data_IF_688886270111
#
_entry.id   IF_688886270111
#
_cell.length_a   1.000
_cell.length_b   1.000
_cell.length_c   1.000
_cell.angle_alpha   90.00
_cell.angle_beta   90.00
_cell.angle_gamma   90.00
#
_symmetry.space_group_name_H-M   'P 1'
#
loop_
_entity.id
_entity.type
_entity.pdbx_description
1 polymer ?
#
# COMPACT_ATOMS: atom_id res chain seq x y z
N UNK A 1 95.37 18.88 -28.17
CA UNK A 1 95.66 19.22 -28.76
C UNK A 1 95.09 21.16 -28.44
N UNK A 2 95.62 21.94 -28.66
CA UNK A 2 95.91 22.97 -27.99
C UNK A 2 94.83 23.93 -28.70
N UNK A 3 93.97 25.35 -28.37
CA UNK A 3 93.46 26.31 -29.01
C UNK A 3 94.02 27.19 -27.83
N UNK A 4 94.56 27.89 -27.62
CA UNK A 4 94.63 29.51 -27.12
C UNK A 4 94.03 30.30 -28.09
N UNK A 5 92.91 30.76 -27.52
CA UNK A 5 92.60 32.06 -27.69
C UNK A 5 93.17 33.21 -27.19
N UNK A 6 94.10 34.04 -28.30
CA UNK A 6 94.74 35.04 -27.74
C UNK A 6 93.39 36.59 -27.09
N UNK A 7 94.00 36.63 -25.92
CA UNK A 7 93.14 38.09 -25.33
C UNK A 7 93.42 39.23 -26.56
N UNK A 8 93.76 39.81 -27.31
CA UNK A 8 93.94 40.71 -27.75
C UNK A 8 93.52 42.63 -27.23
N UNK A 9 94.02 42.35 -25.58
CA UNK A 9 93.72 43.69 -25.20
C UNK A 9 94.03 44.75 -26.14
N UNK A 10 92.92 45.72 -26.10
CA UNK A 10 93.57 46.77 -27.20
C UNK A 10 94.61 48.00 -25.98
N UNK A 11 95.53 48.17 -25.86
CA UNK A 11 96.21 49.02 -25.32
C UNK A 11 95.77 50.23 -25.74
N UNK A 12 95.14 50.68 -25.44
CA UNK A 12 95.07 52.40 -25.48
C UNK A 12 96.03 53.28 -25.11
N UNK A 13 96.69 52.75 -24.44
CA UNK A 13 98.12 54.13 -24.30
C UNK A 13 98.83 53.13 -23.23
N UNK A 14 100.37 53.63 -23.46
CA UNK A 14 101.52 53.11 -22.82
C UNK A 14 101.62 53.55 -21.25
N UNK A 15 100.85 54.31 -20.95
CA UNK A 15 100.90 54.95 -19.68
C UNK A 15 100.06 54.37 -18.69
N UNK A 16 100.79 53.04 -17.77
CA UNK A 16 100.14 52.94 -16.28
C UNK A 16 100.21 53.59 -15.61
N UNK A 17 98.93 54.21 -15.21
CA UNK A 17 98.31 55.25 -14.17
C UNK A 17 98.46 54.35 -12.75
N UNK A 18 99.33 54.33 -12.29
CA UNK A 18 99.90 54.01 -10.89
C UNK A 18 99.01 55.27 -9.57
N UNK A 19 97.79 55.45 -9.76
CA UNK A 19 97.38 56.05 -8.76
C UNK A 19 98.14 55.98 -7.29
N UNK A 20 98.86 57.00 -6.71
CA UNK A 20 98.93 56.85 -5.03
C UNK A 20 97.45 56.58 -4.25
N UNK A 21 97.85 55.60 -3.20
CA UNK A 21 96.78 55.71 -2.57
C UNK A 21 96.01 56.71 -1.67
N UNK A 22 96.72 57.73 -1.65
CA UNK A 22 95.80 59.24 -1.36
C UNK A 22 95.34 59.82 -2.49
N UNK A 23 95.60 59.41 -3.83
CA UNK A 23 94.29 60.23 -4.93
C UNK A 23 93.85 58.79 -4.96
N UNK A 24 93.54 57.60 -4.40
CA UNK A 24 92.31 57.08 -5.05
C UNK A 24 91.20 57.27 -3.73
N UNK A 25 91.64 57.93 -2.23
CA UNK A 25 90.75 58.53 -1.85
C UNK A 25 90.22 59.98 -1.80
N UNK A 26 90.84 60.81 -3.20
CA UNK A 26 90.05 62.23 -3.37
C UNK A 26 88.93 61.74 -4.72
N UNK A 27 89.01 60.93 -4.84
CA UNK A 27 88.24 60.53 -6.16
C UNK A 27 86.78 60.59 -5.36
N UNK A 28 85.56 61.73 -6.14
CA UNK A 28 84.53 61.04 -5.92
C UNK A 28 83.78 59.79 -6.46
N UNK A 29 84.04 58.95 -7.37
CA UNK A 29 83.37 57.93 -7.71
C UNK A 29 83.65 56.84 -6.92
N UNK A 30 84.86 56.62 -6.22
CA UNK A 30 85.01 55.43 -4.86
C UNK A 30 84.19 55.99 -3.38
N UNK A 31 84.13 57.33 -3.41
CA UNK A 31 83.42 57.73 -2.36
C UNK A 31 81.57 57.55 -3.01
N UNK A 32 81.36 57.47 -3.53
CA UNK A 32 79.76 57.50 -3.74
C UNK A 32 78.96 56.27 -3.82
N UNK A 33 80.57 54.98 -4.22
CA UNK A 33 80.36 53.27 -3.95
C UNK A 33 80.75 53.01 -2.99
N UNK A 34 80.63 53.62 -1.56
CA UNK A 34 81.09 53.04 -0.32
C UNK A 34 79.64 52.70 -0.32
N UNK A 35 78.46 51.64 -0.76
CA UNK A 35 77.48 51.60 -0.71
C UNK A 35 77.44 51.80 1.36
N UNK A 36 76.43 52.48 1.49
CA UNK A 36 76.15 53.40 2.79
C UNK A 36 75.50 52.11 3.55
N UNK A 37 76.11 51.89 4.56
CA UNK A 37 75.67 50.63 5.57
C UNK A 37 73.93 50.85 6.13
N UNK A 38 73.62 51.05 4.81
CA UNK A 38 72.03 51.04 4.40
C UNK A 38 71.48 49.84 3.79
N UNK A 39 72.45 48.78 3.63
CA UNK A 39 71.84 47.45 3.09
C UNK A 39 71.85 46.64 4.35
N UNK A 40 72.72 46.95 5.11
CA UNK A 40 72.80 46.14 6.72
C UNK A 40 70.96 47.11 7.49
N UNK A 41 70.91 47.93 7.28
CA UNK A 41 69.71 48.68 8.27
C UNK A 41 68.40 47.76 7.27
N UNK A 42 68.45 47.39 5.82
CA UNK A 42 67.21 47.21 5.36
C UNK A 42 67.31 45.71 5.23
N UNK A 43 68.49 44.77 5.67
CA UNK A 43 68.88 43.51 6.03
C UNK A 43 68.17 43.45 7.84
N UNK A 44 68.60 44.15 8.47
CA UNK A 44 67.75 44.26 9.63
C UNK A 44 66.20 44.32 9.79
N UNK A 45 66.22 45.56 9.21
CA UNK A 45 64.69 45.29 9.06
C UNK A 45 63.63 44.45 7.85
N UNK A 46 64.22 43.74 7.57
CA UNK A 46 63.87 42.38 6.31
C UNK A 46 63.65 41.14 7.99
N UNK A 47 64.63 40.95 8.20
CA UNK A 47 64.98 40.15 9.39
C UNK A 47 64.09 40.47 10.34
N UNK A 48 63.71 41.53 10.94
CA UNK A 48 62.63 41.45 11.99
C UNK A 48 60.97 41.70 11.24
N UNK A 49 60.90 42.26 10.38
CA UNK A 49 59.56 41.66 9.29
C UNK A 49 59.37 40.20 8.68
N UNK A 50 60.24 39.45 8.91
CA UNK A 50 60.32 38.17 8.64
C UNK A 50 60.00 37.23 9.85
N UNK A 51 60.40 37.93 11.03
CA UNK A 51 60.28 37.80 12.26
C UNK A 51 58.95 38.14 12.76
N UNK A 52 58.46 39.31 12.55
CA UNK A 52 57.01 39.17 12.77
C UNK A 52 56.01 38.34 11.82
N UNK A 53 56.70 38.67 10.96
CA UNK A 53 55.64 37.86 10.27
C UNK A 53 55.94 36.17 10.16
N UNK A 54 56.73 35.29 11.08
CA UNK A 54 56.81 33.95 11.55
C UNK A 54 56.01 33.75 12.73
N UNK A 55 56.10 35.47 13.46
CA UNK A 55 55.31 35.28 14.80
C UNK A 55 53.75 35.53 14.48
N UNK A 56 53.66 35.91 13.78
CA UNK A 56 52.33 36.29 13.16
C UNK A 56 51.52 34.99 12.69
N UNK A 57 52.35 34.33 11.84
CA UNK A 57 52.14 33.23 11.33
C UNK A 57 51.48 31.97 12.59
N UNK A 58 51.82 31.83 13.65
CA UNK A 58 51.35 31.04 14.71
C UNK A 58 50.80 31.49 16.06
N UNK A 59 49.94 32.82 15.19
CA UNK A 59 48.95 33.58 16.16
C UNK A 59 47.75 32.52 16.18
N UNK A 60 46.72 32.72 16.91
CA UNK A 60 45.74 31.81 17.36
C UNK A 60 44.63 32.56 16.59
N UNK A 61 43.80 31.80 15.38
CA UNK A 61 42.62 32.16 14.04
C UNK A 61 41.62 31.39 14.40
N UNK A 62 40.77 31.40 14.47
CA UNK A 62 39.71 30.79 15.11
C UNK A 62 38.87 30.93 12.97
N UNK A 63 39.12 29.16 12.94
CA UNK A 63 38.25 28.90 11.86
C UNK A 63 37.35 29.62 11.28
N UNK A 64 36.65 30.21 10.83
CA UNK A 64 35.22 30.40 10.56
C UNK A 64 34.75 30.24 8.72
N UNK A 65 33.60 29.14 9.15
CA UNK A 65 32.79 29.22 7.92
C UNK A 65 31.46 29.88 7.72
N UNK A 66 31.69 30.38 6.62
CA UNK A 66 30.28 31.71 6.13
C UNK A 66 29.40 30.66 5.28
N UNK A 67 28.85 30.50 5.00
CA UNK A 67 27.25 29.84 4.82
C UNK A 67 26.35 31.00 4.71
N UNK A 68 25.43 30.94 2.84
CA UNK A 68 23.85 31.43 2.99
C UNK A 68 22.90 30.45 3.19
N UNK A 69 21.66 30.75 3.56
CA UNK A 69 20.79 29.92 4.04
C UNK A 69 19.36 30.73 3.95
N UNK A 70 18.30 29.80 4.14
CA UNK A 70 17.01 30.42 4.73
C UNK A 70 16.64 30.21 5.92
N UNK A 71 15.25 30.71 6.73
CA UNK A 71 14.75 30.58 7.24
C UNK A 71 13.76 29.16 6.90
N UNK A 72 13.67 27.79 7.98
CA UNK A 72 13.07 26.73 7.09
C UNK A 72 12.36 26.09 8.74
N UNK A 73 12.05 25.66 9.29
CA UNK A 73 11.06 24.42 10.32
C UNK A 73 12.12 23.34 10.42
N UNK A 74 12.14 23.05 11.75
CA UNK A 74 12.88 21.85 12.17
C UNK A 74 12.67 20.91 11.39
N UNK A 75 11.27 20.74 11.84
CA UNK A 75 10.38 19.29 10.85
C UNK A 75 9.91 19.69 9.88
N UNK A 76 10.22 18.44 8.97
CA UNK A 76 9.27 18.63 7.76
C UNK A 76 7.71 18.74 7.80
N UNK A 77 6.75 18.00 8.58
CA UNK A 77 6.07 18.15 8.64
C UNK A 77 4.96 19.96 9.13
N UNK A 78 6.09 20.67 9.80
CA UNK A 78 6.02 22.04 10.49
C UNK A 78 5.90 22.80 9.03
N UNK A 79 6.55 22.37 7.67
CA UNK A 79 6.48 23.25 6.52
C UNK A 79 5.01 23.55 6.11
N UNK A 80 5.25 25.03 5.33
CA UNK A 80 3.95 25.28 4.38
C UNK A 80 3.67 24.09 3.12
N UNK A 81 2.18 23.27 3.56
CA UNK A 81 2.00 22.18 3.20
C UNK A 81 0.77 22.71 2.10
N UNK A 82 0.68 22.53 0.34
CA UNK A 82 -0.35 22.36 -0.07
C UNK A 82 -1.11 21.36 -0.46
N UNK A 83 -2.18 21.75 -0.26
CA UNK A 83 -3.57 20.40 -0.09
C UNK A 83 -3.70 20.91 -1.47
N UNK A 84 -3.88 19.13 -2.17
CA UNK A 84 -4.43 18.99 -3.37
C UNK A 84 -5.92 18.65 -3.12
N UNK A 85 -6.12 18.67 -4.97
CA UNK A 85 -7.68 17.72 -5.05
C UNK A 85 -7.69 16.68 -4.57
N UNK A 86 -8.47 15.74 -3.85
CA UNK A 86 -8.56 14.27 -3.51
C UNK A 86 -9.37 13.85 -4.70
N UNK A 87 -10.31 14.96 -5.68
CA UNK A 87 -11.60 14.33 -6.76
C UNK A 87 -11.43 15.53 -7.65
N UNK A 88 -11.59 15.61 -8.70
CA UNK A 88 -12.24 16.20 -9.53
C UNK A 88 -13.64 17.06 -9.54
N UNK A 89 -13.49 18.34 -9.60
CA UNK A 89 -14.85 18.61 -9.17
C UNK A 89 -15.33 20.23 -9.21
N UNK A 90 -15.63 20.78 -9.54
CA UNK A 90 -16.30 22.40 -9.40
C UNK A 90 -16.17 23.01 -7.98
N UNK A 91 -15.12 23.71 -8.05
CA UNK A 91 -15.72 24.86 -6.28
C UNK A 91 -16.39 25.57 -6.40
N UNK A 92 -17.67 24.98 -5.68
CA UNK A 92 -18.94 26.01 -5.24
C UNK A 92 -18.60 27.00 -4.21
N UNK A 93 -18.17 26.74 -3.66
CA UNK A 93 -17.96 27.59 -1.98
C UNK A 93 -16.63 27.57 -1.41
N UNK A 94 -15.86 28.58 -1.14
CA UNK A 94 -15.13 29.05 0.14
C UNK A 94 -15.65 28.99 1.65
N UNK A 95 -15.05 28.25 2.38
CA UNK A 95 -15.61 29.04 3.96
C UNK A 95 -14.21 29.39 4.57
N UNK A 96 -13.16 29.51 4.16
CA UNK A 96 -12.09 30.76 4.28
C UNK A 96 -11.72 31.37 3.84
N UNK A 97 -10.88 32.82 4.63
CA UNK A 97 -10.21 33.25 3.57
C UNK A 97 -8.86 33.10 4.03
N UNK A 98 -7.91 34.17 2.61
CA UNK A 98 -6.58 33.85 3.12
C UNK A 98 -5.72 34.82 4.53
N UNK A 99 -5.12 34.17 5.14
CA UNK A 99 -4.55 34.82 6.40
C UNK A 99 -5.54 34.18 7.64
N UNK A 100 -6.71 33.24 7.29
CA UNK A 100 -7.40 32.62 8.66
C UNK A 100 -6.90 31.82 9.15
N UNK A 101 -6.78 31.61 10.45
CA UNK A 101 -6.40 30.23 11.12
C UNK A 101 -7.31 29.29 10.97
N UNK A 102 -7.26 28.27 10.93
CA UNK A 102 -8.27 27.26 10.77
C UNK A 102 -7.42 25.73 11.99
N UNK A 103 -8.54 25.25 11.97
CA UNK A 103 -8.17 23.99 12.68
C UNK A 103 -8.10 22.71 12.34
N UNK A 104 -7.68 21.45 12.66
CA UNK A 104 -7.58 20.67 12.00
C UNK A 104 -9.07 19.64 11.59
N UNK A 105 -9.72 19.76 10.70
CA UNK A 105 -11.08 19.42 10.27
C UNK A 105 -11.87 20.39 9.91
N UNK A 106 -11.60 21.53 9.70
CA UNK A 106 -12.30 22.77 9.29
C UNK A 106 -12.51 22.72 8.07
N UNK A 107 -13.72 22.74 7.14
CA UNK A 107 -13.71 22.97 5.93
C UNK A 107 -13.39 24.05 5.40
N UNK A 108 -12.35 24.10 4.32
CA UNK A 108 -11.68 24.93 3.36
C UNK A 108 -12.47 25.20 2.09
N UNK A 109 -12.72 24.61 1.57
CA UNK A 109 -13.60 24.69 -0.16
C UNK A 109 -14.67 23.50 0.36
N UNK A 110 -15.90 23.97 -0.93
CA UNK A 110 -16.72 22.42 -1.31
C UNK A 110 -16.70 22.81 -2.64
N UNK A 111 -16.59 21.37 -3.27
CA UNK A 111 -16.63 21.04 -4.38
C UNK A 111 -17.84 20.49 -4.80
N UNK A 112 -18.53 20.48 -5.68
CA UNK A 112 -19.18 20.26 -6.50
C UNK A 112 -19.26 18.74 -7.73
N UNK A 113 -19.46 17.76 -8.24
CA UNK A 113 -19.22 16.30 -8.50
C UNK A 113 -19.75 17.18 -10.14
N UNK A 114 -18.77 16.86 -10.91
CA UNK A 114 -18.59 16.78 -12.71
C UNK A 114 -18.33 15.57 -13.36
N UNK A 115 -18.41 14.36 -12.90
CA UNK A 115 -18.33 13.04 -13.26
C UNK A 115 -19.98 12.65 -13.23
N UNK A 116 -20.41 12.19 -14.52
CA UNK A 116 -22.43 11.99 -14.59
C UNK A 116 -22.45 10.82 -14.08
N UNK A 117 -21.50 9.65 -13.49
CA UNK A 117 -21.41 8.73 -12.81
C UNK A 117 -21.75 9.31 -11.51
N UNK A 118 -21.94 10.19 -10.94
CA UNK A 118 -22.25 10.89 -9.66
C UNK A 118 -22.55 11.84 -9.21
N UNK A 119 -23.58 12.65 -10.19
CA UNK A 119 -24.69 13.20 -9.89
C UNK A 119 -25.49 13.46 -9.11
N UNK A 120 -26.15 11.95 -9.03
CA UNK A 120 -27.20 11.70 -8.45
C UNK A 120 -26.68 11.95 -6.52
N UNK A 121 -27.38 12.71 -5.85
CA UNK A 121 -27.39 13.24 -4.40
C UNK A 121 -27.69 12.41 -3.38
N UNK A 122 -28.97 11.32 -4.18
CA UNK A 122 -29.35 10.07 -3.40
C UNK A 122 -28.72 8.57 -3.57
N UNK A 123 -27.70 8.76 -4.51
CA UNK A 123 -26.90 7.49 -4.74
C UNK A 123 -26.40 6.30 -3.95
N UNK A 124 -25.98 7.16 -2.53
CA UNK A 124 -25.60 6.42 -1.43
C UNK A 124 -26.69 5.67 -0.85
N UNK A 125 -28.04 6.25 -0.78
CA UNK A 125 -29.10 5.81 -0.25
C UNK A 125 -30.00 4.85 -1.22
N UNK A 126 -30.12 4.88 -2.23
CA UNK A 126 -30.17 3.84 -3.72
C UNK A 126 -29.36 3.23 -3.41
N UNK A 127 -28.48 2.84 -3.63
CA UNK A 127 -27.54 1.85 -3.66
C UNK A 127 -27.58 1.01 -2.04
N UNK A 128 -27.77 1.66 -0.93
CA UNK A 128 -28.72 1.30 -0.08
C UNK A 128 -29.63 0.39 0.40
N UNK A 129 -30.30 1.14 -0.30
CA UNK A 129 -32.23 0.04 -0.87
C UNK A 129 -31.58 -0.78 -1.69
N UNK A 130 -30.71 -0.95 -2.61
CA UNK A 130 -30.55 -2.46 -3.08
C UNK A 130 -29.58 -3.18 -2.73
N UNK A 131 -29.23 -2.83 -1.34
CA UNK A 131 -28.34 -3.53 -0.91
C UNK A 131 -29.45 -4.39 0.53
N UNK A 132 -30.17 -4.07 0.82
CA UNK A 132 -31.07 -4.42 2.08
C UNK A 132 -32.38 -5.13 1.08
N UNK A 133 -32.91 -4.65 0.11
CA UNK A 133 -33.39 -5.64 -1.39
C UNK A 133 -32.97 -6.76 -1.43
N UNK A 134 -31.72 -7.13 -1.68
CA UNK A 134 -30.96 -8.61 -1.98
C UNK A 134 -30.85 -9.13 -0.77
N UNK A 135 -30.43 -8.29 0.24
CA UNK A 135 -30.34 -9.31 1.83
C UNK A 135 -31.61 -9.92 2.43
N UNK A 136 -32.79 -9.17 1.28
CA UNK A 136 -34.02 -9.94 2.19
C UNK A 136 -34.04 -10.93 0.61
N UNK A 137 -33.98 -10.73 -0.56
CA UNK A 137 -33.61 -12.46 -1.04
C UNK A 137 -32.93 -13.40 -1.17
N UNK A 138 -31.92 -13.12 0.05
CA UNK A 138 -30.83 -14.50 0.59
C UNK A 138 -31.81 -14.56 1.44
N UNK A 139 -32.67 -14.12 2.12
CA UNK A 139 -33.46 -14.52 3.48
C UNK A 139 -34.46 -15.38 2.74
N UNK A 140 -35.21 -14.85 1.78
CA UNK A 140 -36.41 -15.37 0.66
C UNK A 140 -35.61 -17.25 0.72
N UNK A 141 -34.46 -16.97 -0.10
CA UNK A 141 -33.77 -18.48 -0.62
C UNK A 141 -32.80 -19.29 0.44
N UNK A 142 -33.00 -19.13 1.89
CA UNK A 142 -32.87 -19.61 3.04
C UNK A 142 -33.90 -20.17 3.30
N UNK A 143 -34.90 -19.59 3.24
CA UNK A 143 -36.26 -20.22 3.73
C UNK A 143 -36.48 -21.27 2.91
N UNK A 144 -36.40 -21.15 1.76
CA UNK A 144 -36.73 -21.71 0.48
C UNK A 144 -35.78 -23.03 0.25
N UNK A 145 -34.99 -22.98 1.20
CA UNK A 145 -33.59 -24.11 1.37
C UNK A 145 -34.25 -25.26 2.37
N UNK A 146 -34.57 -24.11 3.81
CA UNK A 146 -35.37 -25.29 4.89
C UNK A 146 -36.50 -25.73 4.68
N UNK A 147 -37.30 -25.21 3.84
CA UNK A 147 -39.16 -25.67 3.25
C UNK A 147 -38.52 -27.30 2.50
N UNK A 148 -37.72 -26.92 1.59
CA UNK A 148 -37.07 -27.81 1.02
C UNK A 148 -36.64 -29.24 1.69
N UNK A 149 -35.78 -29.10 2.99
CA UNK A 149 -35.14 -29.96 3.50
C UNK A 149 -36.01 -30.90 4.35
N UNK A 150 -37.13 -29.69 4.86
CA UNK A 150 -38.55 -30.16 5.27
C UNK A 150 -39.15 -31.04 4.40
N UNK A 151 -39.29 -31.04 3.09
CA UNK A 151 -40.00 -32.08 2.22
C UNK A 151 -39.58 -33.31 2.04
N UNK A 152 -37.72 -33.01 2.06
CA UNK A 152 -37.35 -34.12 2.12
C UNK A 152 -37.49 -35.29 2.73
N UNK A 153 -37.44 -34.66 4.33
CA UNK A 153 -38.10 -35.78 5.33
C UNK A 153 -38.86 -35.47 5.71
N UNK A 154 -40.15 -35.13 4.97
CA UNK A 154 -41.41 -36.18 5.05
C UNK A 154 -41.45 -37.36 3.95
N UNK A 155 -40.79 -36.44 2.46
CA UNK A 155 -40.52 -37.88 1.78
C UNK A 155 -39.92 -39.12 2.26
N UNK A 156 -38.98 -38.75 3.05
CA UNK A 156 -38.12 -40.09 3.80
C UNK A 156 -39.20 -41.07 5.42
N UNK A 157 -40.14 -40.45 5.47
CA UNK A 157 -40.86 -41.11 6.19
C UNK A 157 -42.28 -41.15 5.58
N UNK A 158 -42.76 -41.26 4.25
CA UNK A 158 -43.49 -41.92 3.37
C UNK A 158 -43.07 -42.89 3.32
N UNK A 159 -41.75 -42.65 2.69
CA UNK A 159 -41.14 -43.86 2.16
C UNK A 159 -41.24 -45.61 3.09
N UNK A 160 -40.43 -45.11 4.51
CA UNK A 160 -40.82 -45.87 5.02
C UNK A 160 -42.00 -46.70 5.78
N UNK A 161 -42.85 -45.30 5.65
CA UNK A 161 -44.11 -45.84 6.22
C UNK A 161 -44.83 -47.41 5.32
N UNK A 162 -44.90 -46.67 3.96
CA UNK A 162 -44.96 -47.37 2.56
C UNK A 162 -44.05 -49.09 1.92
N UNK A 163 -43.25 -48.35 3.02
CA UNK A 163 -42.05 -49.79 2.95
C UNK A 163 -42.90 -51.01 3.86
N UNK A 164 -43.16 -50.44 5.09
CA UNK A 164 -43.52 -51.10 6.52
C UNK A 164 -45.16 -51.76 6.25
N UNK A 165 -45.71 -51.29 5.48
CA UNK A 165 -46.96 -51.61 4.75
C UNK A 165 -47.37 -52.62 3.61
N UNK A 166 -46.22 -52.52 2.65
CA UNK A 166 -46.40 -53.20 1.89
C UNK A 166 -45.07 -54.29 2.23
N UNK A 167 -43.94 -54.85 2.93
CA UNK A 167 -43.99 -55.63 3.98
C UNK A 167 -44.74 -56.17 4.57
N UNK A 168 -45.75 -56.13 5.02
CA UNK A 168 -47.04 -56.25 5.78
C UNK A 168 -47.84 -57.05 4.97
N UNK A 169 -47.99 -56.60 3.70
CA UNK A 169 -48.85 -57.69 2.47
C UNK A 169 -48.16 -58.55 2.50
N UNK A 170 -46.72 -58.40 1.90
CA UNK A 170 -46.06 -59.60 1.13
C UNK A 170 -46.10 -60.45 2.20
N UNK A 171 -46.02 -60.16 4.08
CA UNK A 171 -45.91 -61.08 4.86
C UNK A 171 -47.58 -62.23 5.04
N UNK A 172 -48.46 -60.83 4.78
CA UNK A 172 -50.21 -62.10 4.49
C UNK A 172 -50.04 -62.06 3.49
N UNK A 173 -49.49 -62.26 2.28
CA UNK A 173 -49.21 -62.98 0.79
C UNK A 173 -48.85 -64.35 1.28
N UNK A 174 -47.53 -64.64 1.30
CA UNK A 174 -46.66 -65.80 1.72
C UNK A 174 -47.74 -66.22 3.04
N UNK A 175 -48.14 -66.34 3.57
CA UNK A 175 -48.97 -66.88 4.40
C UNK A 175 -50.54 -67.66 3.81
N UNK A 176 -50.62 -66.78 3.31
CA UNK A 176 -52.02 -66.89 1.87
C UNK A 176 -51.51 -67.94 0.75
N UNK A 177 -49.95 -67.91 0.56
CA UNK A 177 -49.56 -69.12 -0.41
C UNK A 177 -49.42 -70.33 0.22
N UNK A 178 -48.98 -70.34 1.58
CA UNK A 178 -48.95 -71.53 1.90
C UNK A 178 -50.25 -72.71 2.36
N UNK A 179 -51.46 -71.28 2.90
CA UNK A 179 -52.40 -72.07 2.77
C UNK A 179 -53.25 -72.75 1.37
N UNK A 180 -52.82 -72.08 0.58
CA UNK A 180 -53.39 -72.23 -0.90
C UNK A 180 -52.77 -73.22 -1.32
N UNK A 181 -51.81 -73.23 -1.15
CA UNK A 181 -50.90 -74.82 -1.53
C UNK A 181 -51.46 -75.92 -0.35
N UNK A 182 -51.49 -75.73 1.04
CA UNK A 182 -51.97 -77.56 1.65
C UNK A 182 -53.44 -77.45 1.19
N UNK A 183 -54.14 -76.58 0.89
CA UNK A 183 -55.51 -76.84 0.33
C UNK A 183 -55.39 -77.47 -1.12
N UNK A 184 -54.23 -76.67 -2.07
CA UNK A 184 -54.01 -77.96 -3.70
C UNK A 184 -53.41 -79.14 -3.23
N UNK A 185 -52.91 -79.23 -2.58
CA UNK A 185 -52.10 -80.52 -2.32
C UNK A 185 -52.91 -81.54 -1.63
N UNK A 186 -54.13 -81.24 -0.87
CA UNK A 186 -55.18 -81.60 -0.12
C UNK A 186 -56.27 -82.39 -1.41
N UNK A 187 -56.61 -81.35 -2.28
CA UNK A 187 -57.74 -81.80 -3.60
C UNK A 187 -56.74 -82.68 -4.79
N UNK A 188 -55.65 -82.24 -4.56
CA UNK A 188 -54.56 -83.60 -5.61
C UNK A 188 -54.91 -84.93 -4.61
N UNK A 189 -54.91 -85.18 -3.40
CA UNK A 189 -55.30 -86.09 -2.81
C UNK A 189 -56.14 -86.86 -2.77
N UNK A 190 -57.71 -85.73 -2.87
CA UNK A 190 -58.87 -86.00 -2.83
C UNK A 190 -59.52 -86.70 -4.23
N UNK A 191 -58.64 -86.12 -5.35
CA UNK A 191 -59.22 -86.53 -6.98
C UNK A 191 -58.08 -87.46 -7.16
N UNK A 192 -56.88 -88.37 -6.92
CA UNK A 192 -55.99 -89.81 -6.42
C UNK A 192 -56.77 -90.70 -5.78
N UNK A 193 -57.40 -90.32 -4.85
CA UNK A 193 -58.57 -91.40 -4.59
C UNK A 193 -59.73 -91.59 -4.94
N UNK A 194 -60.83 -90.62 -5.94
CA UNK A 194 -61.77 -90.87 -6.30
C UNK A 194 -61.68 -91.59 -7.54
N UNK A 195 -60.03 -91.31 -8.61
CA UNK A 195 -59.66 -91.91 -9.92
C UNK A 195 -59.38 -93.74 -9.14
N UNK A 196 -59.14 -94.11 -7.93
CA UNK A 196 -59.18 -95.35 -7.67
C UNK A 196 -59.98 -95.61 -7.17
N UNK A 197 -61.17 -95.29 -6.61
CA UNK A 197 -62.84 -95.30 -6.29
C UNK A 197 -62.99 -95.93 -7.83
N UNK A 198 -63.21 -94.97 -8.84
CA UNK A 198 -63.56 -94.92 -9.76
C UNK A 198 -63.17 -96.42 -10.73
N UNK A 199 -61.87 -96.81 -10.68
CA UNK A 199 -61.12 -97.96 -11.21
C UNK A 199 -61.53 -99.14 -10.33
N UNK A 200 -61.87 -99.19 -9.03
CA UNK A 200 -62.13 -100.35 -8.41
C UNK A 200 -63.53 -100.84 -8.92
N UNK A 201 -64.47 -99.47 -8.82
CA UNK A 201 -66.11 -100.04 -9.18
C UNK A 201 -66.12 -100.10 -10.71
N UNK A 202 -65.11 -99.69 -11.66
CA UNK A 202 -65.24 -100.15 -13.07
C UNK A 202 -65.20 -101.46 -12.86
N UNK A 203 -64.01 -102.11 -12.43
CA UNK A 203 -63.44 -103.29 -12.70
C UNK A 203 -64.50 -104.35 -11.94
N UNK A 204 -65.20 -104.05 -10.74
CA UNK A 204 -66.54 -104.58 -10.47
C UNK A 204 -67.64 -104.50 -10.88
N UNK A 205 -67.98 -104.03 -12.16
CA UNK A 205 -69.04 -103.50 -13.00
C UNK A 205 -68.38 -104.48 -13.98
N UNK A 206 -67.26 -104.55 -14.77
CA UNK A 206 -67.11 -105.30 -16.24
C UNK A 206 -67.55 -106.72 -15.23
N UNK A 207 -66.86 -107.37 -14.31
CA UNK A 207 -67.54 -108.88 -13.68
C UNK A 207 -68.79 -108.40 -12.89
N UNK A 208 -69.74 -107.89 -13.34
CA UNK A 208 -71.41 -108.33 -13.16
C UNK A 208 -71.85 -107.87 -11.87
N UNK A 209 -70.89 -107.13 -10.67
CA UNK A 209 -70.89 -107.21 -9.62
C UNK A 209 -71.16 -105.54 -8.55
N UNK A 210 -71.39 -104.64 -9.58
CA UNK A 210 -71.96 -103.37 -9.85
C UNK A 210 -72.72 -102.71 -10.58
N UNK A 211 -74.01 -102.05 -10.34
CA UNK A 211 -74.47 -100.99 -11.13
C UNK A 211 -74.35 -100.35 -12.14
N UNK A 212 -74.84 -99.72 -12.81
CA UNK A 212 -74.16 -98.72 -13.70
C UNK A 212 -74.49 -97.19 -13.27
N UNK A 213 -75.42 -97.23 -12.52
CA UNK A 213 -75.77 -96.21 -11.47
C UNK A 213 -74.56 -95.54 -10.47
N UNK A 214 -74.18 -96.73 -9.77
CA UNK A 214 -72.80 -96.98 -8.91
C UNK A 214 -71.50 -96.44 -9.75
N UNK A 215 -71.05 -96.56 -11.08
CA UNK A 215 -70.31 -96.53 -11.65
C UNK A 215 -70.46 -95.13 -11.98
N UNK A 216 -71.84 -94.37 -13.01
CA UNK A 216 -71.99 -93.22 -12.95
C UNK A 216 -72.05 -92.05 -12.07
N UNK A 217 -71.89 -92.63 -10.28
CA UNK A 217 -72.19 -91.75 -9.45
C UNK A 217 -70.21 -91.46 -8.86
N UNK A 218 -69.55 -92.42 -9.20
CA UNK A 218 -68.42 -92.62 -8.86
C UNK A 218 -67.10 -92.12 -10.13
N UNK A 219 -68.18 -91.76 -11.54
CA UNK A 219 -67.69 -91.22 -12.34
C UNK A 219 -67.67 -89.40 -12.61
N UNK A 220 -69.19 -89.14 -11.71
CA UNK A 220 -69.06 -88.06 -11.79
C UNK A 220 -68.09 -87.41 -10.31
N UNK A 221 -68.10 -88.19 -9.05
CA UNK A 221 -67.08 -87.72 -7.93
C UNK A 221 -66.14 -87.36 -8.63
N UNK A 222 -65.40 -88.27 -9.43
CA UNK A 222 -64.00 -87.85 -10.11
C UNK A 222 -64.22 -86.33 -10.78
N UNK A 223 -65.09 -86.20 -11.61
CA UNK A 223 -65.29 -85.10 -11.77
C UNK A 223 -65.23 -83.53 -11.45
N UNK A 224 -66.05 -84.10 -9.73
CA UNK A 224 -65.93 -82.68 -9.05
C UNK A 224 -64.44 -82.53 -8.77
N UNK A 225 -64.16 -84.14 -8.02
CA UNK A 225 -62.90 -83.56 -7.28
C UNK A 225 -61.86 -83.22 -8.51
N UNK A 226 -61.95 -83.67 -9.46
CA UNK A 226 -60.81 -82.85 -10.84
C UNK A 226 -61.32 -81.10 -10.78
N UNK A 227 -62.73 -81.05 -10.66
CA UNK A 227 -63.10 -79.24 -11.22
C UNK A 227 -62.25 -78.51 -9.50
N UNK A 228 -62.54 -79.18 -8.46
CA UNK A 228 -61.90 -78.83 -6.98
C UNK A 228 -60.21 -78.65 -7.22
N UNK A 229 -60.11 -79.62 -7.67
CA UNK A 229 -57.93 -79.60 -7.76
C UNK A 229 -57.59 -78.66 -9.07
N UNK A 230 -58.49 -78.20 -9.56
CA UNK A 230 -58.18 -77.00 -10.81
C UNK A 230 -58.71 -75.97 -9.96
N UNK A 231 -59.79 -75.47 -9.42
CA UNK A 231 -60.25 -74.67 -8.70
C UNK A 231 -59.03 -74.13 -7.42
N UNK A 232 -58.56 -75.25 -7.15
CA UNK A 232 -56.90 -75.04 -5.57
C UNK A 232 -55.90 -74.70 -6.13
N UNK A 233 -56.03 -74.89 -7.47
CA UNK A 233 -54.21 -74.90 -8.75
C UNK A 233 -54.67 -73.25 -8.58
N UNK A 234 -55.62 -72.99 -9.20
CA UNK A 234 -56.30 -71.79 -9.75
C UNK A 234 -55.86 -70.31 -8.71
N UNK A 235 -56.65 -70.83 -7.55
CA UNK A 235 -56.15 -69.95 -5.97
C UNK A 235 -54.99 -70.00 -5.65
N UNK A 236 -53.75 -70.80 -5.62
CA UNK A 236 -52.51 -70.76 -5.72
C UNK A 236 -51.54 -70.26 -6.59
N UNK A 237 -51.80 -70.16 -7.70
CA UNK A 237 -51.22 -69.34 -8.94
C UNK A 237 -51.17 -68.24 -8.80
N UNK A 238 -52.54 -67.78 -8.44
CA UNK A 238 -52.82 -66.56 -8.05
C UNK A 238 -52.60 -65.83 -6.78
N UNK A 239 -52.15 -66.40 -5.94
CA UNK A 239 -51.68 -66.04 -4.46
C UNK A 239 -49.90 -66.02 -5.07
N UNK A 240 -49.53 -66.54 -5.63
CA UNK A 240 -48.40 -66.34 -6.25
C UNK A 240 -48.22 -65.44 -7.01
N UNK A 241 -49.09 -64.86 -7.78
CA UNK A 241 -49.28 -63.51 -8.60
C UNK A 241 -49.18 -62.19 -7.58
N UNK A 242 -50.13 -62.12 -6.70
CA UNK A 242 -50.59 -61.45 -5.80
C UNK A 242 -48.74 -61.17 -4.93
N UNK A 243 -48.21 -62.20 -4.77
CA UNK A 243 -46.56 -61.89 -3.86
C UNK A 243 -46.14 -60.90 -5.13
N UNK A 244 -45.83 -61.84 -5.96
CA UNK A 244 -45.58 -60.93 -7.12
C UNK A 244 -45.25 -59.36 -7.45
N UNK A 245 -46.46 -59.09 -7.44
CA UNK A 245 -47.14 -57.94 -7.65
C UNK A 245 -46.82 -56.79 -6.41
N UNK A 246 -46.76 -57.53 -5.07
CA UNK A 246 -46.25 -56.53 -3.94
C UNK A 246 -45.17 -56.41 -3.81
N UNK A 247 -44.38 -57.62 -4.65
CA UNK A 247 -42.69 -57.45 -4.87
C UNK A 247 -42.31 -56.38 -5.24
N UNK A 248 -42.86 -56.18 -6.69
CA UNK A 248 -42.45 -54.94 -7.73
C UNK A 248 -43.72 -53.92 -7.34
N UNK A 249 -44.52 -53.23 -6.27
CA UNK A 249 -45.06 -52.16 -5.83
C UNK A 249 -43.60 -51.78 -5.43
N UNK A 250 -43.53 -52.92 -4.25
CA UNK A 250 -41.54 -52.48 -3.13
C UNK A 250 -41.20 -51.70 -4.07
N UNK A 251 -40.36 -52.50 -5.36
CA UNK A 251 -39.24 -51.72 -5.65
C UNK A 251 -39.56 -50.58 -6.40
N UNK A 252 -41.30 -50.29 -7.38
CA UNK A 252 -41.51 -49.32 -7.80
C UNK A 252 -41.54 -48.07 -6.52
N UNK A 253 -42.18 -48.28 -5.87
CA UNK A 253 -42.16 -47.24 -4.86
C UNK A 253 -40.71 -46.69 -4.03
N UNK A 254 -39.64 -47.64 -4.04
CA UNK A 254 -38.48 -47.29 -4.21
C UNK A 254 -37.57 -46.53 -5.25
N UNK A 255 -37.96 -46.79 -6.45
CA UNK A 255 -37.37 -45.74 -7.77
C UNK A 255 -38.22 -44.33 -7.78
N UNK A 256 -39.49 -44.70 -7.20
CA UNK A 256 -40.38 -42.88 -7.66
C UNK A 256 -39.52 -42.38 -6.25
N UNK A 257 -39.65 -42.53 -4.97
CA UNK A 257 -38.71 -41.95 -4.03
C UNK A 257 -37.65 -41.43 -4.31
N UNK A 258 -36.53 -42.22 -5.11
CA UNK A 258 -35.20 -42.34 -5.46
C UNK A 258 -35.52 -40.57 -6.64
N UNK A 259 -36.47 -41.10 -7.47
CA UNK A 259 -36.11 -39.89 -8.39
C UNK A 259 -36.70 -38.71 -7.97
N UNK A 260 -37.86 -38.76 -6.67
CA UNK A 260 -38.58 -37.45 -6.20
C UNK A 260 -37.47 -37.01 -5.64
N UNK A 261 -36.31 -37.88 -4.26
CA UNK A 261 -35.67 -37.26 -3.52
C UNK A 261 -34.45 -36.59 -4.09
N UNK A 262 -34.19 -37.38 -5.74
CA UNK A 262 -32.92 -36.71 -6.28
C UNK A 262 -33.25 -35.29 -6.97
N UNK A 263 -34.88 -35.00 -7.53
CA UNK A 263 -35.40 -33.81 -7.70
C UNK A 263 -35.17 -32.43 -6.70
N UNK A 264 -35.85 -32.73 -5.84
CA UNK A 264 -35.49 -32.04 -4.52
C UNK A 264 -33.95 -31.63 -3.85
N UNK A 265 -33.42 -32.27 -4.28
CA UNK A 265 -31.96 -32.61 -4.08
C UNK A 265 -31.54 -31.35 -5.10
N UNK A 266 -31.62 -31.86 -5.94
CA UNK A 266 -31.61 -30.89 -7.35
C UNK A 266 -31.84 -29.22 -7.09
N UNK A 267 -33.30 -29.55 -6.68
CA UNK A 267 -33.62 -27.88 -6.30
C UNK A 267 -33.03 -27.27 -5.45
N UNK A 268 -32.99 -28.33 -4.62
CA UNK A 268 -31.64 -27.60 -3.02
C UNK A 268 -30.85 -26.96 -3.35
N UNK A 269 -29.75 -27.49 -3.85
CA UNK A 269 -28.65 -26.97 -4.63
C UNK A 269 -28.47 -25.58 -5.47
N UNK A 270 -29.59 -25.99 -6.65
CA UNK A 270 -29.82 -25.17 -7.17
C UNK A 270 -30.35 -23.29 -6.52
N UNK A 271 -30.68 -23.63 -5.29
CA UNK A 271 -31.63 -22.48 -4.71
C UNK A 271 -30.20 -22.12 -3.51
N UNK A 272 -29.51 -23.00 -2.92
CA UNK A 272 -27.82 -22.45 -2.52
C UNK A 272 -27.31 -21.79 -3.64
N UNK A 273 -27.16 -22.13 -4.98
CA UNK A 273 -26.15 -21.29 -5.77
C UNK A 273 -26.71 -19.95 -6.02
N UNK A 274 -28.12 -19.86 -6.20
CA UNK A 274 -28.77 -18.81 -6.15
C UNK A 274 -28.46 -17.71 -5.09
N UNK A 275 -28.65 -18.40 -4.07
CA UNK A 275 -28.02 -17.55 -2.32
C UNK A 275 -26.90 -16.97 -2.16
N UNK A 276 -26.05 -18.01 -2.71
CA UNK A 276 -24.38 -17.56 -2.96
C UNK A 276 -24.40 -16.80 -4.03
N UNK A 277 -24.84 -16.62 -4.99
CA UNK A 277 -24.56 -15.46 -5.74
C UNK A 277 -25.86 -14.13 -5.51
N UNK A 278 -26.48 -14.58 -4.72
CA UNK A 278 -27.63 -12.87 -3.73
C UNK A 278 -26.28 -12.98 -2.78
N UNK A 279 -25.80 -13.46 -2.06
CA UNK A 279 -24.83 -12.78 -1.34
C UNK A 279 -23.52 -12.43 -1.95
N UNK A 280 -22.82 -12.93 -3.31
CA UNK A 280 -21.55 -12.24 -3.83
C UNK A 280 -22.06 -10.80 -4.30
N UNK A 281 -23.54 -10.90 -4.82
CA UNK A 281 -23.91 -9.19 -5.29
C UNK A 281 -24.23 -8.50 -3.93
N UNK A 282 -24.93 -8.87 -2.83
CA UNK A 282 -24.39 -7.93 -1.92
C UNK A 282 -23.53 -7.26 -1.34
N UNK A 283 -21.91 -8.13 -1.46
CA UNK A 283 -21.02 -7.81 -0.96
C UNK A 283 -20.34 -6.24 -2.04
N UNK A 284 -20.95 -7.08 -3.39
CA UNK A 284 -20.49 -6.09 -4.63
C UNK A 284 -21.09 -4.63 -4.44
N UNK A 285 -22.17 -4.57 -4.36
CA UNK A 285 -23.19 -3.25 -3.70
C UNK A 285 -22.51 -2.57 -2.59
N UNK A 286 -22.22 -3.45 -1.46
CA UNK A 286 -21.73 -2.64 -0.34
C UNK A 286 -20.10 -1.94 -0.33
N UNK A 287 -19.55 -2.93 -1.39
CA UNK A 287 -18.25 -1.98 -2.06
C UNK A 287 -18.42 -0.89 -2.40
N UNK A 288 -19.57 -0.74 -3.24
CA UNK A 288 -19.88 0.36 -3.88
C UNK A 288 -20.33 1.37 -3.44
N UNK A 289 -21.21 0.72 -2.31
CA UNK A 289 -21.85 2.09 -1.28
C UNK A 289 -20.96 2.86 -0.46
N UNK A 290 -19.90 2.13 0.08
CA UNK A 290 -18.50 3.06 0.87
C UNK A 290 -18.56 3.32 0.12
N UNK A 291 -17.70 3.10 -1.23
CA UNK A 291 -16.83 4.44 -2.31
C UNK A 291 -17.43 5.18 -2.54
N UNK A 292 -18.64 5.31 -2.79
CA UNK A 292 -19.68 6.39 -2.39
C UNK A 292 -20.03 7.33 -1.27
N UNK A 293 -20.05 6.74 0.11
CA UNK A 293 -19.96 7.21 1.01
C UNK A 293 -18.49 8.34 1.17
N UNK A 294 -17.11 7.41 0.55
CA UNK A 294 -15.84 7.96 1.00
C UNK A 294 -15.24 9.27 -0.14
N UNK A 295 -16.23 9.10 -1.21
CA UNK A 295 -16.15 9.83 -2.57
C UNK A 295 -17.22 11.13 -2.37
N UNK A 296 -18.49 10.83 -1.03
CA UNK A 296 -18.68 12.13 -0.85
C UNK A 296 -18.47 12.86 0.27
N UNK A 297 -17.12 12.07 1.44
CA UNK A 297 -16.48 12.84 1.85
C UNK A 297 -15.44 13.64 1.80
N UNK A 298 -15.18 13.45 0.28
CA UNK A 298 -14.12 14.21 -0.37
C UNK A 298 -14.47 15.60 -1.19
N UNK A 299 -16.01 15.64 -1.41
CA UNK A 299 -16.44 17.12 -1.43
C UNK A 299 -16.10 18.20 -0.84
N UNK A 300 -15.69 17.64 0.26
CA UNK A 300 -15.31 18.64 1.55
C UNK A 300 -13.97 18.59 1.92
N UNK A 301 -12.90 19.51 0.89
CA UNK A 301 -11.70 19.92 1.36
C UNK A 301 -11.38 20.34 2.78
N UNK A 302 -10.60 19.53 3.72
CA UNK A 302 -10.53 20.33 5.58
C UNK A 302 -9.23 20.10 5.41
N UNK A 303 -9.04 20.83 6.58
CA UNK A 303 -7.68 21.07 7.07
C UNK A 303 -7.06 19.77 7.76
N UNK A 304 -5.78 19.38 7.10
CA UNK A 304 -5.44 18.34 7.44
C UNK A 304 -4.62 18.73 8.95
N UNK A 305 -4.82 19.47 9.32
CA UNK A 305 -3.32 20.31 10.78
C UNK A 305 -3.97 21.30 11.11
N UNK A 306 -3.81 21.97 12.75
CA UNK A 306 -3.93 23.54 13.13
C UNK A 306 -3.05 24.25 12.05
N UNK A 307 -3.68 25.27 11.60
CA UNK A 307 -2.63 26.56 11.12
C UNK A 307 -3.13 27.62 10.25
N UNK A 308 -2.70 27.97 9.08
CA UNK A 308 -3.42 29.70 9.10
C UNK A 308 -3.18 29.32 7.62
N UNK A 309 -4.22 29.74 6.58
CA UNK A 309 -3.97 29.59 5.16
C UNK A 309 -3.46 30.85 4.76
N UNK A 310 -2.31 30.34 3.92
CA UNK A 310 -1.58 31.06 3.09
C UNK A 310 -1.66 31.32 2.14
N UNK A 311 -2.09 30.74 1.15
CA UNK A 311 -2.93 31.26 -0.12
C UNK A 311 -3.28 29.88 -0.61
N UNK A 312 -4.98 30.94 -1.73
CA UNK A 312 -5.42 29.89 -2.38
C UNK A 312 -5.23 30.13 -3.86
N UNK A 313 -4.68 28.59 -4.25
CA UNK A 313 -4.20 28.64 -5.40
C UNK A 313 -4.87 28.44 -6.92
N UNK A 314 -6.19 28.13 -6.52
CA UNK A 314 -7.47 28.37 -7.20
C UNK A 314 -8.07 28.66 -6.75
N UNK A 315 -8.41 30.26 -6.92
CA UNK A 315 -9.31 30.88 -6.18
C UNK A 315 -11.12 31.36 -6.78
N UNK A 316 -11.12 31.04 -7.89
CA UNK A 316 -11.97 31.02 -8.68
C UNK A 316 -13.46 30.10 -8.30
N UNK A 317 -14.38 30.83 -8.01
CA UNK A 317 -15.85 30.05 -8.07
C UNK A 317 -16.06 29.53 -9.46
N UNK A 318 -16.53 28.27 -9.39
CA UNK A 318 -17.30 27.77 -10.41
C UNK A 318 -16.00 27.38 -11.48
N UNK A 319 -14.71 27.70 -11.09
CA UNK A 319 -13.75 26.81 -11.53
C UNK A 319 -13.64 25.39 -11.39
N UNK A 320 -13.32 24.80 -12.76
CA UNK A 320 -13.30 23.06 -12.25
C UNK A 320 -11.57 22.69 -12.23
N UNK A 321 -11.94 21.95 -11.23
CA UNK A 321 -10.50 21.29 -10.40
C UNK A 321 -10.32 19.77 -10.97
N UNK A 322 -8.99 19.32 -11.56
CA UNK A 322 -8.53 18.05 -11.99
C UNK A 322 -8.09 17.54 -10.42
N UNK A 323 -8.39 15.84 -10.35
CA UNK A 323 -7.67 15.41 -9.22
C UNK A 323 -6.23 15.35 -9.10
N UNK A 324 -5.48 15.59 -7.78
CA UNK A 324 -4.02 16.36 -7.94
C UNK A 324 -3.58 17.66 -7.79
N UNK A 325 -4.76 18.33 -8.60
CA UNK A 325 -4.99 20.11 -8.77
C UNK A 325 -4.23 20.24 -7.15
N UNK A 326 -3.22 21.46 -7.05
CA UNK A 326 -3.02 22.21 -5.69
C UNK A 326 -4.27 23.12 -5.47
N UNK A 327 -4.96 23.39 -4.66
CA UNK A 327 -5.88 24.16 -4.21
C UNK A 327 -5.23 25.31 -3.23
N UNK A 328 -5.05 24.97 -1.96
CA UNK A 328 -4.56 25.91 -1.04
C UNK A 328 -3.47 25.32 -0.25
N UNK A 329 -2.67 26.21 0.23
CA UNK A 329 -1.22 26.12 1.13
C UNK A 329 -2.00 26.26 2.43
N UNK A 330 -1.39 25.72 3.32
CA UNK A 330 -1.48 25.71 4.96
C UNK A 330 0.29 26.09 5.50
N UNK A 331 0.20 26.40 6.33
CA UNK A 331 1.53 27.13 7.57
C UNK A 331 0.68 26.57 8.57
N UNK A 332 1.46 25.57 9.08
CA UNK A 332 1.06 25.19 10.59
C UNK A 332 1.26 25.93 11.88
N UNK A 333 -0.04 25.71 12.59
CA UNK A 333 0.02 26.92 13.81
C UNK A 333 1.56 26.81 14.73
N UNK A 334 1.95 25.56 14.92
CA UNK A 334 3.08 25.14 15.98
C UNK A 334 3.98 24.98 15.10
N UNK A 335 5.18 25.78 14.99
CA UNK A 335 6.63 25.08 14.13
C UNK A 335 7.77 25.25 14.87
N UNK A 336 8.72 24.76 14.27
CA UNK A 336 9.86 25.21 15.27
C UNK A 336 10.83 25.93 14.17
N UNK A 337 11.36 26.72 14.69
CA UNK A 337 12.36 27.83 13.59
C UNK A 337 13.81 26.98 13.42
N UNK A 338 14.45 26.76 12.17
CA UNK A 338 15.65 26.28 11.67
C UNK A 338 16.31 27.45 10.99
N UNK A 339 17.36 27.07 10.21
CA UNK A 339 18.48 27.36 9.10
C UNK A 339 18.73 26.51 8.59
N UNK A 340 18.24 26.45 7.31
CA UNK A 340 19.27 25.46 6.14
C UNK A 340 20.30 26.33 5.66
N UNK A 341 21.02 26.33 5.97
CA UNK A 341 22.51 26.86 5.54
C UNK A 341 23.13 25.68 4.38
N UNK A 342 23.66 26.23 3.29
CA UNK A 342 24.57 25.47 2.16
C UNK A 342 26.02 25.78 2.36
N UNK A 343 27.11 24.69 2.53
CA UNK A 343 28.23 25.07 3.44
C UNK A 343 28.98 24.16 2.02
N UNK A 344 30.00 24.82 1.56
CA UNK A 344 31.34 24.01 0.78
C UNK A 344 31.38 22.90 0.57
N UNK A 345 32.17 22.06 -0.23
CA UNK A 345 32.45 20.38 -0.07
C UNK A 345 33.67 20.40 1.01
N UNK A 346 34.75 21.60 0.54
CA UNK A 346 35.79 21.88 1.34
C UNK A 346 35.83 22.24 2.89
N UNK A 347 34.38 22.87 3.55
CA UNK A 347 34.63 23.07 4.69
C UNK A 347 33.57 21.99 5.35
N UNK A 348 32.86 21.02 4.93
CA UNK A 348 32.02 20.04 5.31
C UNK A 348 32.85 19.44 6.65
N UNK A 349 34.18 19.24 6.66
CA UNK A 349 34.57 18.55 7.55
C UNK A 349 34.97 19.00 8.70
N UNK A 350 34.88 20.47 8.60
CA UNK A 350 35.15 21.17 9.90
C UNK A 350 34.15 21.29 10.85
N UNK A 351 32.60 21.12 10.08
CA UNK A 351 31.16 21.01 10.38
C UNK A 351 31.38 19.54 11.29
N UNK A 352 30.79 20.15 12.62
CA UNK A 352 30.18 18.86 13.32
C UNK A 352 28.73 19.51 14.13
N UNK A 353 27.82 18.17 14.38
CA UNK A 353 26.73 18.20 14.86
C UNK A 353 26.82 18.89 16.35
N UNK A 354 26.42 19.75 16.80
CA UNK A 354 26.48 20.45 18.10
C UNK A 354 27.14 22.16 18.10
N UNK A 355 27.60 21.99 17.06
CA UNK A 355 28.84 22.97 16.49
C UNK A 355 28.18 24.55 16.65
N UNK A 356 28.66 25.46 17.16
CA UNK A 356 27.76 26.73 17.20
C UNK A 356 27.88 27.59 16.25
N UNK A 357 26.89 28.19 15.66
CA UNK A 357 26.38 28.79 14.57
C UNK A 357 26.18 30.34 14.56
N UNK A 358 26.75 31.61 14.30
CA UNK A 358 25.85 32.74 14.25
C UNK A 358 25.28 33.12 13.05
N UNK A 359 24.03 33.64 13.20
CA UNK A 359 23.53 34.06 12.28
C UNK A 359 23.16 35.73 12.65
N UNK A 360 23.00 36.19 10.77
CA UNK A 360 22.41 37.16 10.38
C UNK A 360 21.25 36.93 9.77
N UNK A 361 20.19 37.76 10.00
CA UNK A 361 19.21 37.64 9.36
C UNK A 361 18.92 38.63 8.61
N UNK A 362 17.88 38.80 7.60
CA UNK A 362 17.91 39.50 7.00
C UNK A 362 16.62 40.67 7.21
N UNK A 363 16.84 41.83 7.35
CA UNK A 363 15.98 42.71 8.10
C UNK A 363 16.49 43.79 9.40
N UNK A 364 17.19 42.51 9.79
CA UNK A 364 17.63 42.60 11.19
C UNK A 364 19.50 43.47 10.81
N UNK A 365 19.29 44.87 11.91
CA UNK A 365 20.85 45.36 12.25
C UNK A 365 21.83 44.53 12.83
N UNK A 366 23.00 44.11 12.19
CA UNK A 366 24.07 43.94 12.38
C UNK A 366 25.28 43.89 12.25
N UNK A 367 26.51 43.92 13.38
CA UNK A 367 27.70 43.97 13.05
C UNK A 367 28.29 43.03 13.43
N UNK A 368 29.42 42.27 12.23
CA UNK A 368 30.03 41.29 12.79
C UNK A 368 31.94 41.31 12.70
N UNK A 369 32.30 40.88 13.54
CA UNK A 369 33.89 41.04 13.36
C UNK A 369 34.53 39.75 13.25
N UNK A 370 34.91 39.40 12.39
CA UNK A 370 35.47 37.94 12.08
C UNK A 370 37.00 37.96 12.44
N UNK A 371 36.84 36.54 13.42
CA UNK A 371 38.06 36.84 14.72
C UNK A 371 37.82 37.04 15.99
N UNK A 372 36.80 37.29 16.03
CA UNK A 372 36.40 38.09 17.50
C UNK A 372 34.75 37.92 17.46
N UNK A 373 34.40 36.61 18.52
CA UNK A 373 33.01 36.21 18.36
C UNK A 373 32.61 37.40 19.61
N UNK A 374 33.20 37.68 20.71
CA UNK A 374 32.53 38.82 21.96
C UNK A 374 32.07 39.86 21.66
N UNK A 375 32.66 40.01 20.14
CA UNK A 375 31.95 41.69 19.80
C UNK A 375 31.39 42.06 18.79
N UNK A 376 30.85 40.84 18.08
CA UNK A 376 29.54 40.97 17.55
C UNK A 376 28.43 41.08 17.93
N UNK A 377 27.66 42.20 17.47
CA UNK A 377 25.48 42.85 17.72
C UNK A 377 24.90 42.68 16.81
N UNK A 378 23.80 42.14 17.27
CA UNK A 378 22.67 42.01 16.53
C UNK A 378 22.82 40.22 15.62
N UNK A 379 23.88 39.63 16.12
CA UNK A 379 23.70 37.82 15.78
C UNK A 379 22.83 37.26 16.42
N UNK A 380 22.59 36.25 16.14
CA UNK A 380 21.97 35.18 16.75
C UNK A 380 22.40 33.83 17.09
N UNK A 381 22.19 33.18 18.40
CA UNK A 381 22.65 31.64 17.82
C UNK A 381 21.91 30.55 17.29
N UNK A 382 22.50 29.71 17.07
CA UNK A 382 21.86 28.51 16.68
C UNK A 382 23.16 27.23 16.48
N UNK A 383 22.59 25.94 16.89
CA UNK A 383 23.80 24.91 17.03
C UNK A 383 23.27 23.89 16.02
N UNK A 384 24.04 23.24 15.20
CA UNK A 384 24.22 22.46 14.09
C UNK A 384 23.09 21.44 14.69
N UNK A 385 22.18 20.81 13.91
CA UNK A 385 21.59 19.72 14.40
C UNK A 385 21.52 18.46 13.45
N UNK A 386 21.30 18.96 12.16
CA UNK A 386 21.63 17.55 11.36
C UNK A 386 22.21 18.35 10.09
N UNK A 387 23.34 17.23 9.24
CA UNK A 387 23.76 17.11 8.17
C UNK A 387 23.87 16.17 7.09
N UNK A 388 23.40 16.76 5.77
CA UNK A 388 22.88 16.02 4.74
C UNK A 388 24.25 15.61 4.22
N UNK A 389 24.17 14.10 4.21
CA UNK A 389 25.43 13.55 3.33
C UNK A 389 25.75 13.42 1.57
N UNK A 390 24.62 13.99 1.78
CA UNK A 390 24.39 14.36 -0.14
C UNK A 390 24.65 15.23 -0.83
N UNK A 391 24.92 15.92 -1.45
CA UNK A 391 25.15 17.35 -2.23
C UNK A 391 23.95 17.95 -2.83
N UNK A 392 23.32 18.75 -2.76
CA UNK A 392 22.52 19.31 -3.11
C UNK A 392 22.55 20.12 -4.59
N UNK A 393 21.35 20.33 -5.20
CA UNK A 393 21.45 20.66 -6.82
C UNK A 393 22.32 22.14 -6.61
N UNK A 394 22.55 23.26 -5.76
CA UNK A 394 23.26 23.76 -6.14
C UNK A 394 25.12 23.46 -5.63
N UNK A 395 25.32 22.09 -5.67
CA UNK A 395 26.59 21.74 -5.55
C UNK A 395 27.13 21.89 -4.01
N UNK A 396 26.22 22.01 -3.12
CA UNK A 396 26.66 22.76 -1.32
C UNK A 396 26.16 21.65 -0.80
N UNK A 397 26.36 21.03 0.04
CA UNK A 397 25.37 20.49 1.67
C UNK A 397 24.97 20.94 2.31
N UNK A 398 23.59 20.83 2.40
CA UNK A 398 22.99 21.14 3.55
C UNK A 398 23.10 21.02 4.83
N UNK A 399 22.89 21.95 5.37
CA UNK A 399 23.01 21.72 6.73
C UNK A 399 22.08 22.78 7.66
N UNK A 400 21.53 22.00 8.91
CA UNK A 400 20.60 22.25 9.39
C UNK A 400 20.79 22.66 11.09
N UNK A 401 20.40 24.00 11.55
CA UNK A 401 20.82 24.72 12.63
C UNK A 401 19.54 24.96 13.18
N UNK A 402 19.22 24.59 14.38
CA UNK A 402 18.48 25.25 15.23
C UNK A 402 18.92 26.46 15.82
N UNK A 403 17.81 27.06 17.06
CA UNK A 403 17.94 27.83 17.63
C UNK A 403 18.75 27.56 18.76
N UNK A 404 19.59 28.15 19.77
CA UNK A 404 20.38 28.20 20.62
C UNK A 404 19.82 28.88 21.65
N UNK A 405 18.24 28.52 22.80
CA UNK A 405 17.84 29.95 23.12
C UNK A 405 18.49 30.14 24.86
N UNK A 406 19.66 29.12 24.69
CA UNK A 406 20.23 29.71 26.24
C UNK A 406 21.26 30.98 26.12
N UNK A 407 21.60 31.06 24.63
CA UNK A 407 22.41 31.92 24.41
C UNK A 407 21.86 33.43 23.69
N UNK A 408 20.96 33.15 23.01
CA UNK A 408 20.43 34.40 22.09
C UNK A 408 19.38 34.17 21.74
N UNK A 409 18.03 34.18 21.80
CA UNK A 409 16.35 33.90 21.38
C UNK A 409 16.55 34.24 20.15
N UNK A 410 16.40 33.73 19.03
CA UNK A 410 15.75 34.02 17.61
C UNK A 410 14.19 35.35 17.62
N UNK A 411 14.38 36.55 17.02
CA UNK A 411 13.42 37.08 16.94
C UNK A 411 11.54 36.19 16.61
N UNK A 412 10.95 36.65 17.93
CA UNK A 412 9.73 36.15 17.21
C UNK A 412 9.35 36.86 15.60
N UNK A 413 9.58 38.00 15.49
CA UNK A 413 8.64 38.45 14.16
C UNK A 413 9.31 37.85 12.85
N UNK A 414 10.36 36.23 13.13
CA UNK A 414 11.29 35.77 12.11
C UNK A 414 9.86 34.40 11.71
N UNK A 415 10.16 34.61 10.46
CA UNK A 415 9.45 33.61 9.67
C UNK A 415 9.83 33.07 8.44
N UNK A 416 9.57 31.64 8.41
CA UNK A 416 9.87 30.91 6.99
C UNK A 416 10.56 31.39 5.93
N UNK A 417 11.15 30.99 5.29
CA UNK A 417 11.45 31.82 3.94
C UNK A 417 12.27 32.98 4.00
N UNK A 418 12.57 33.50 5.17
CA UNK A 418 14.03 34.59 5.36
C UNK A 418 15.19 34.38 5.34
N UNK A 419 15.81 35.48 4.26
CA UNK A 419 17.37 35.18 4.21
C UNK A 419 18.03 35.09 5.58
N UNK A 420 19.32 34.31 5.47
CA UNK A 420 19.69 33.90 7.08
C UNK A 420 21.31 34.11 6.13
N UNK A 421 22.15 34.67 6.73
CA UNK A 421 23.91 34.43 6.37
C UNK A 421 24.35 33.90 7.71
N UNK A 422 24.78 32.67 8.02
CA UNK A 422 25.40 31.84 8.89
C UNK A 422 27.45 31.70 9.36
N UNK A 423 27.06 32.05 10.40
CA UNK A 423 28.46 31.91 9.96
C UNK A 423 29.26 31.34 11.54
N UNK A 424 29.31 30.13 11.27
CA UNK A 424 29.78 28.33 11.95
C UNK A 424 31.86 28.98 12.46
N UNK A 425 31.51 29.02 13.78
CA UNK A 425 33.05 28.98 14.69
C UNK A 425 33.01 27.85 15.05
N UNK A 426 34.55 27.23 14.43
CA UNK A 426 35.13 26.04 14.80
C UNK A 426 36.30 25.97 15.52
N UNK A 427 37.06 25.38 15.41
CA UNK A 427 38.79 25.98 16.62
C UNK A 427 39.42 26.71 16.20
N UNK A 428 40.48 27.07 17.06
CA UNK A 428 41.45 28.03 16.97
C UNK A 428 42.32 26.86 16.58
N UNK A 429 43.21 27.51 15.27
CA UNK A 429 44.15 26.95 14.59
C UNK A 429 44.96 28.14 14.22
N UNK A 430 46.45 27.85 13.79
CA UNK A 430 47.39 28.78 13.64
C UNK A 430 47.31 29.27 12.28
N UNK A 431 47.76 30.62 11.97
CA UNK A 431 47.56 31.15 10.77
C UNK A 431 47.88 30.61 9.64
N UNK A 432 49.31 29.98 9.74
CA UNK A 432 49.97 29.10 8.28
C UNK A 432 49.35 27.84 8.52
N UNK A 433 48.46 27.09 9.39
CA UNK A 433 47.92 26.09 9.09
C UNK A 433 46.20 26.32 8.22
N UNK A 434 45.79 27.27 8.41
CA UNK A 434 44.11 28.18 7.66
C UNK A 434 44.91 28.51 6.34
N UNK A 435 45.81 29.13 6.24
CA UNK A 435 46.46 29.41 4.84
C UNK A 435 47.09 28.20 4.34
N UNK A 436 47.43 26.85 4.67
CA UNK A 436 47.83 26.06 4.21
C UNK A 436 46.71 25.15 3.63
N UNK A 437 45.64 24.92 4.36
CA UNK A 437 44.38 24.83 3.82
C UNK A 437 43.85 25.29 3.10
N UNK A 438 43.24 26.17 2.96
CA UNK A 438 43.43 26.99 1.65
C UNK A 438 44.03 26.95 0.66
N UNK A 439 45.08 26.90 0.48
CA UNK A 439 46.17 26.77 -0.72
C UNK A 439 45.96 25.32 -1.12
N UNK A 440 45.61 24.61 -0.69
CA UNK A 440 45.91 22.79 -0.67
C UNK A 440 44.31 22.52 -1.06
N UNK A 441 43.03 22.91 -0.72
CA UNK A 441 41.56 22.74 -0.84
C UNK A 441 41.72 23.10 -2.20
N UNK A 442 40.39 21.64 -2.91
CA UNK A 442 40.16 21.43 -4.75
C UNK A 442 39.20 22.59 -4.39
N UNK A 443 39.65 23.35 -5.60
CA UNK A 443 39.18 23.90 -6.19
C UNK A 443 36.96 23.89 -5.71
N UNK A 444 36.42 24.58 -5.50
CA UNK A 444 34.89 24.36 -5.38
C UNK A 444 34.03 23.98 -6.55
N UNK A 445 34.81 24.31 -7.96
CA UNK A 445 33.87 24.76 -8.94
C UNK A 445 34.13 23.46 -9.90
N UNK A 446 34.09 22.44 -9.16
CA UNK A 446 33.87 21.15 -10.07
C UNK A 446 32.63 20.46 -10.28
N UNK A 447 31.47 21.29 -9.66
CA UNK A 447 30.29 21.31 -9.45
C UNK A 447 29.34 22.52 -9.93
N UNK A 448 30.35 22.98 -10.83
CA UNK A 448 29.35 24.14 -11.61
C UNK A 448 29.18 23.57 -13.25
N UNK A 449 28.05 23.41 -13.75
CA UNK A 449 28.33 23.39 -15.39
C UNK A 449 29.11 24.54 -15.94
N UNK A 450 29.94 24.29 -17.44
CA UNK A 450 30.50 25.55 -17.64
C UNK A 450 29.51 26.59 -17.87
N UNK A 451 28.35 27.11 -17.53
CA UNK A 451 27.49 27.99 -18.04
C UNK A 451 26.73 29.23 -16.80
N UNK A 452 27.30 28.20 -15.32
CA UNK A 452 26.70 28.82 -14.31
C UNK A 452 25.27 29.17 -14.03
N UNK A 453 24.47 27.56 -14.48
CA UNK A 453 23.20 27.28 -14.36
C UNK A 453 22.69 26.13 -13.80
N UNK A 454 22.07 26.23 -12.29
CA UNK A 454 21.55 25.00 -11.83
C UNK A 454 21.14 23.95 -12.53
N UNK A 455 21.90 22.56 -12.23
CA UNK A 455 21.82 21.39 -13.40
C UNK A 455 20.31 21.41 -13.05
N UNK A 456 19.59 20.95 -14.06
CA UNK A 456 18.11 21.04 -13.81
C UNK A 456 18.34 19.21 -13.74
N UNK A 457 17.30 19.29 -12.97
CA UNK A 457 16.99 17.23 -12.47
C UNK A 457 16.51 16.66 -13.61
N UNK A 458 16.97 15.31 -14.10
CA UNK A 458 16.42 14.36 -15.32
C UNK A 458 15.25 14.77 -15.86
N UNK A 459 15.30 15.54 -16.92
CA UNK A 459 14.51 14.72 -18.42
C UNK A 459 15.27 13.52 -18.57
N UNK A 460 14.65 12.52 -17.93
CA UNK A 460 14.53 11.00 -18.44
C UNK A 460 13.69 10.90 -19.76
N UNK A 461 14.73 10.93 -20.81
CA UNK A 461 14.88 10.33 -22.09
C UNK A 461 14.03 9.27 -21.96
N UNK A 462 13.00 9.29 -22.15
CA UNK A 462 12.55 7.70 -23.00
C UNK A 462 13.00 8.06 -24.49
N UNK A 463 13.83 6.89 -24.41
CA UNK A 463 13.85 6.64 -25.75
C UNK A 463 12.89 5.23 -26.27
N UNK A 464 12.18 5.07 -27.11
CA UNK A 464 11.53 4.00 -27.73
C UNK A 464 12.24 2.18 -27.40
#
# INVERSE_FOLDING_TARGET
MTNQFNNAMLNISDNKIHPDEETWQNLQAPRENRLARWHLSVRNLLLLLMTVFLIFMFLPWTQNVRANGKVTTLRPEQRPQTIHATIAGRIERWYVTEGQAVRKGDTIVFLSEVKADYFDPALVDRTGNQVAAKEGSIAAYGGKVTALENQMTAMKRELENKTKQTLNRIQQSRLKIQNDSIEFERSKIELTVAERQLEGVQALHEKGLKSLTELEEKQLKKQEARAKRIGAENKFQNSRNDLLLYQTDLALYQNEFANKMAKAESERFSTLSEQYEATGSVNKLRIQQENYVRRAAFYYITAPQDGYIVQAIKPGLGEIIKEGDAIVSIQPADYQLAVEMYVRPLDLPLMQIGAPVRFLFDGWPAFFFSGWPGVSLGTFSGRVVAMDRNISTNGKFRVLVSPDSEVTPWPSALQPGGGAKGIAMLHNVPVWYELWRILNGFPPDLYKDTQGQPLKAGESETRK
#
